data_IF_554492043160
#
_entry.id   IF_554492043160
#
_cell.length_a   1.000
_cell.length_b   1.000
_cell.length_c   1.000
_cell.angle_alpha   90.00
_cell.angle_beta   90.00
_cell.angle_gamma   90.00
#
_symmetry.space_group_name_H-M   'P 1'
#
loop_
_entity.id
_entity.type
_entity.pdbx_description
1 polymer ?
#
# COMPACT_ATOMS: atom_id res chain seq x y z
N UNK A 1 13.44 -8.95 10.67
CA UNK A 1 14.20 -8.81 9.79
C UNK A 1 14.50 -7.69 8.36
N UNK A 2 15.51 -7.06 8.59
CA UNK A 2 15.37 -5.72 8.10
C UNK A 2 16.62 -5.77 6.88
N UNK A 3 15.72 -4.56 6.00
CA UNK A 3 16.20 -4.64 4.45
C UNK A 3 17.17 -3.29 4.45
N UNK A 4 18.60 -3.79 3.91
CA UNK A 4 19.21 -2.53 3.29
C UNK A 4 18.45 -1.36 3.21
N UNK A 5 18.17 -1.26 1.87
CA UNK A 5 16.91 -0.81 1.16
C UNK A 5 15.49 -0.16 0.98
N UNK A 6 14.94 -1.17 1.88
CA UNK A 6 13.55 -1.18 0.97
C UNK A 6 12.67 -0.78 2.52
N UNK A 7 11.65 -0.33 2.66
CA UNK A 7 10.50 -0.15 3.84
C UNK A 7 10.10 -1.85 3.62
N UNK A 8 9.52 -2.56 4.70
CA UNK A 8 8.90 -3.60 4.52
C UNK A 8 7.52 -3.67 5.03
N UNK A 9 6.73 -4.14 4.32
CA UNK A 9 4.98 -3.92 4.59
C UNK A 9 4.24 -4.82 4.36
N UNK A 10 2.71 -4.88 4.91
CA UNK A 10 1.81 -5.63 4.55
C UNK A 10 0.87 -4.48 3.96
N UNK A 11 -0.10 -5.39 3.09
CA UNK A 11 -1.61 -4.56 3.15
C UNK A 11 -2.35 -4.63 3.93
N UNK A 12 -3.07 -3.56 4.28
CA UNK A 12 -3.83 -2.88 5.28
C UNK A 12 -4.89 -4.34 5.02
N UNK A 13 -5.49 -4.41 6.64
CA UNK A 13 -6.47 -5.16 6.79
C UNK A 13 -5.73 -7.12 5.94
N UNK A 14 -4.71 -7.06 5.72
CA UNK A 14 -4.21 -8.07 4.88
C UNK A 14 -4.79 -8.71 3.67
N UNK A 15 -5.93 -7.61 2.85
CA UNK A 15 -6.33 -7.96 1.59
C UNK A 15 -5.38 -6.85 0.49
N UNK A 16 -5.41 -7.32 -0.48
CA UNK A 16 -4.80 -6.59 -1.88
C UNK A 16 -5.66 -5.32 -2.48
N UNK A 17 -6.39 -6.07 -2.60
CA UNK A 17 -7.89 -5.14 -3.06
C UNK A 17 -8.80 -4.99 -1.67
N UNK A 18 -9.44 -3.71 -1.67
CA UNK A 18 -10.41 -2.89 -0.95
C UNK A 18 -11.77 -3.31 -1.73
N UNK A 19 -12.05 -4.45 -2.49
CA UNK A 19 -13.06 -4.60 -3.04
C UNK A 19 -14.52 -4.83 -2.12
N UNK A 20 -14.02 -5.03 -1.35
CA UNK A 20 -15.57 -5.52 -0.15
C UNK A 20 -15.78 -4.33 0.94
N UNK A 21 -16.93 -3.46 0.79
CA UNK A 21 -17.39 -2.52 1.90
C UNK A 21 -18.57 -3.22 2.42
N UNK A 22 -18.34 -3.03 3.74
CA UNK A 22 -19.91 -2.87 4.42
C UNK A 22 -20.85 -1.98 4.42
N UNK A 23 -22.21 -2.35 3.74
CA UNK A 23 -23.09 -1.61 3.68
C UNK A 23 -24.41 -2.19 4.29
N UNK A 24 -24.34 -1.31 5.55
CA UNK A 24 -25.83 -1.38 6.22
C UNK A 24 -25.83 -3.03 6.75
N UNK A 25 -24.73 -3.73 7.74
CA UNK A 25 -24.18 -4.97 7.77
C UNK A 25 -24.00 -5.73 7.03
N UNK A 26 -23.94 -5.59 5.69
CA UNK A 26 -24.15 -6.71 4.73
C UNK A 26 -22.57 -6.22 4.09
N UNK A 27 -21.70 -7.15 3.62
CA UNK A 27 -20.28 -7.22 3.18
C UNK A 27 -20.91 -7.11 1.18
N UNK A 28 -20.66 -6.24 0.85
CA UNK A 28 -21.03 -5.67 -0.66
C UNK A 28 -19.70 -5.83 -1.31
N UNK A 29 -19.61 -6.88 -2.68
CA UNK A 29 -18.43 -6.92 -3.30
C UNK A 29 -18.55 -5.94 -5.04
N UNK A 30 -17.75 -4.38 -4.27
CA UNK A 30 -18.17 -3.60 -5.43
C UNK A 30 -17.33 -3.62 -6.52
N UNK A 31 -15.99 -4.49 -6.70
CA UNK A 31 -15.75 -4.77 -7.80
C UNK A 31 -14.81 -6.44 -7.64
N UNK A 32 -15.23 -6.89 -8.86
CA UNK A 32 -14.42 -8.29 -9.16
C UNK A 32 -13.26 -8.53 -9.93
N UNK A 33 -13.00 -7.42 -10.11
CA UNK A 33 -11.52 -6.90 -11.45
C UNK A 33 -11.02 -6.55 -10.74
N UNK A 34 -9.73 -7.84 -11.37
CA UNK A 34 -7.77 -7.49 -10.39
C UNK A 34 -7.13 -6.79 -11.27
N UNK A 35 -7.90 -6.02 -12.47
CA UNK A 35 -7.12 -5.15 -13.23
C UNK A 35 -7.81 -3.52 -12.87
N UNK A 36 -8.23 -3.51 -11.94
CA UNK A 36 -9.38 -2.10 -12.20
C UNK A 36 -8.25 -1.66 -10.73
N UNK A 37 -7.57 -0.31 -10.85
CA UNK A 37 -7.09 0.38 -10.07
C UNK A 37 -7.59 1.14 -9.07
N UNK A 38 -9.18 1.17 -9.36
CA UNK A 38 -10.28 2.03 -7.88
C UNK A 38 -10.07 0.96 -6.95
N UNK A 39 -10.10 -0.51 -6.95
CA UNK A 39 -10.45 -1.66 -6.30
C UNK A 39 -9.33 -2.10 -5.66
N UNK A 40 -7.74 -1.69 -6.06
CA UNK A 40 -6.52 -1.98 -5.92
C UNK A 40 -6.47 -1.33 -4.30
N UNK A 41 -6.26 -2.38 -2.83
CA UNK A 41 -5.64 -1.82 -1.50
C UNK A 41 -4.65 -0.45 -2.11
N UNK A 42 -4.52 0.44 -1.18
CA UNK A 42 -3.77 1.56 -1.72
C UNK A 42 -2.85 1.81 -0.10
N UNK A 43 -3.27 1.32 1.33
CA UNK A 43 -2.84 1.01 2.30
C UNK A 43 -1.39 0.29 2.84
N UNK A 44 -0.57 0.73 3.33
CA UNK A 44 0.62 -0.41 3.50
C UNK A 44 0.80 -0.21 4.92
N UNK A 45 0.81 -1.36 5.86
CA UNK A 45 1.51 -1.13 6.92
C UNK A 45 3.08 -1.70 7.49
N UNK A 46 3.87 -0.51 7.83
CA UNK A 46 5.34 -0.81 7.82
C UNK A 46 5.35 -1.65 8.67
N UNK A 47 5.93 -2.82 8.45
CA UNK A 47 6.50 -3.97 9.62
C UNK A 47 7.92 -3.83 9.86
N UNK A 48 9.04 -2.98 9.15
CA UNK A 48 9.96 -2.65 9.21
C UNK A 48 10.93 -2.10 8.60
N UNK A 49 11.15 -0.46 8.55
CA UNK A 49 12.16 0.00 8.15
C UNK A 49 13.79 -0.45 7.56
N UNK A 50 14.31 0.58 6.64
CA UNK A 50 15.41 0.18 6.16
C UNK A 50 16.47 0.34 7.31
N UNK A 51 17.51 -0.34 6.71
CA UNK A 51 18.78 -0.08 7.96
C UNK A 51 19.39 1.29 8.03
N UNK A 52 19.13 1.47 7.69
CA UNK A 52 19.83 3.04 7.50
C UNK A 52 18.52 4.25 7.25
N UNK A 53 17.24 4.25 7.55
CA UNK A 53 16.66 4.67 7.56
C UNK A 53 16.50 5.97 8.81
N UNK A 54 16.43 7.42 8.54
CA UNK A 54 16.22 7.93 9.56
C UNK A 54 15.18 8.95 9.49
N UNK A 55 14.51 9.13 8.90
CA UNK A 55 13.01 9.45 8.71
C UNK A 55 12.13 9.35 9.88
N UNK A 56 10.99 10.24 9.56
CA UNK A 56 10.23 9.66 11.40
C UNK A 56 9.13 9.19 10.96
N UNK A 57 9.39 7.95 9.83
CA UNK A 57 8.17 6.41 9.47
C UNK A 57 8.81 5.44 10.38
N UNK A 58 7.97 4.76 11.44
CA UNK A 58 8.36 3.98 12.11
C UNK A 58 7.09 2.62 11.81
N UNK A 59 7.44 1.28 12.41
CA UNK A 59 6.74 0.33 12.60
C UNK A 59 5.31 0.96 13.07
N UNK A 60 4.70 0.09 12.47
CA UNK A 60 3.20 0.39 12.59
C UNK A 60 2.54 1.22 12.39
N UNK A 61 3.20 2.42 11.06
CA UNK A 61 2.86 3.60 10.49
C UNK A 61 2.01 2.65 9.13
N UNK A 62 1.44 3.76 8.49
CA UNK A 62 0.40 3.68 7.24
C UNK A 62 0.67 4.18 6.20
N UNK A 63 1.96 3.51 5.32
CA UNK A 63 1.76 4.08 4.23
C UNK A 63 0.85 4.51 2.94
N UNK A 64 0.78 5.36 2.39
CA UNK A 64 -0.06 5.68 1.31
C UNK A 64 0.86 4.93 -0.05
N UNK A 65 0.68 4.25 -0.66
CA UNK A 65 1.43 3.49 -1.98
C UNK A 65 0.97 3.44 -3.41
N UNK A 66 1.61 3.40 -4.09
CA UNK A 66 0.87 3.59 -5.68
C UNK A 66 0.16 1.99 -6.36
N UNK A 67 -1.04 2.28 -6.84
CA UNK A 67 -1.92 1.27 -6.73
C UNK A 67 -0.95 -0.08 -7.21
N UNK A 68 0.15 0.41 -8.00
CA UNK A 68 0.57 -1.56 -8.53
C UNK A 68 1.36 -1.92 -7.64
N UNK A 69 1.78 -1.64 -6.09
CA UNK A 69 2.69 -2.46 -5.47
C UNK A 69 2.06 -3.54 -4.95
N UNK A 70 0.62 -3.42 -4.83
CA UNK A 70 -0.36 -5.10 -4.48
C UNK A 70 -0.50 -5.66 -5.51
N UNK A 71 -0.63 -5.29 -7.23
CA UNK A 71 -1.04 -5.45 -7.92
C UNK A 71 -0.64 -6.97 -8.39
N UNK A 72 -1.81 -7.75 -8.58
CA UNK A 72 -1.41 -8.79 -9.55
C UNK A 72 -1.40 -8.50 -11.29
N UNK A 73 -0.69 -9.44 -12.09
CA UNK A 73 -0.11 -9.48 -13.58
C UNK A 73 -0.64 -11.14 -13.54
N UNK A 74 -1.08 -11.29 -15.36
CA UNK A 74 -0.54 -12.25 -15.85
C UNK A 74 0.45 -12.33 -16.85
N UNK A 75 1.07 -13.47 -16.38
CA UNK A 75 2.40 -13.83 -17.62
C UNK A 75 1.93 -13.91 -19.04
N UNK A 76 2.84 -14.10 -19.49
CA UNK A 76 2.00 -14.82 -20.91
C UNK A 76 1.49 -15.83 -21.43
N UNK A 77 1.68 -16.25 -20.30
CA UNK A 77 0.93 -18.08 -20.06
C UNK A 77 -0.22 -17.61 -19.28
N UNK A 78 -0.33 -16.54 -18.96
CA UNK A 78 -1.81 -16.26 -18.54
C UNK A 78 -2.01 -16.81 -16.74
N UNK A 79 -0.78 -17.14 -16.45
CA UNK A 79 -0.35 -17.37 -14.85
C UNK A 79 -0.62 -15.86 -14.00
N UNK A 80 -1.61 -16.06 -13.03
CA UNK A 80 -1.16 -14.93 -12.02
C UNK A 80 0.28 -14.85 -11.27
N UNK A 81 0.56 -13.65 -11.15
CA UNK A 81 1.94 -13.23 -10.39
C UNK A 81 1.37 -12.14 -9.71
N UNK A 82 2.60 -12.31 -8.62
CA UNK A 82 2.66 -10.78 -8.14
C UNK A 82 3.78 -9.91 -8.79
N UNK A 83 3.41 -8.68 -8.15
CA UNK A 83 4.19 -7.66 -8.60
C UNK A 83 6.11 -7.84 -8.40
N UNK A 84 6.55 -7.05 -8.76
CA UNK A 84 7.77 -7.03 -8.31
C UNK A 84 8.23 -6.47 -6.89
N UNK A 85 7.33 -6.26 -6.10
CA UNK A 85 7.23 -5.43 -4.76
C UNK A 85 6.96 -6.65 -4.20
N UNK A 86 6.25 -7.65 -4.38
CA UNK A 86 5.67 -9.09 -3.75
C UNK A 86 7.61 -9.84 -3.25
N UNK A 87 7.44 -9.75 -1.65
CA UNK A 87 8.01 -11.13 -1.08
C UNK A 87 7.38 -12.25 -0.87
N UNK A 88 7.49 -12.75 0.40
CA UNK A 88 6.75 -14.01 1.06
C UNK A 88 5.65 -13.29 2.04
N UNK A 89 4.75 -14.30 2.49
CA UNK A 89 3.64 -14.05 3.50
C UNK A 89 3.23 -12.38 3.44
N UNK A 90 2.57 -12.41 2.47
CA UNK A 90 1.97 -11.18 1.94
C UNK A 90 3.05 -10.08 2.68
N UNK A 91 4.73 -9.94 2.52
CA UNK A 91 5.00 -9.14 2.85
C UNK A 91 5.72 -8.41 1.44
N UNK A 92 5.79 -7.04 1.56
CA UNK A 92 6.08 -6.29 0.44
C UNK A 92 7.49 -5.21 0.57
N UNK A 93 8.19 -5.29 -0.47
CA UNK A 93 9.48 -4.38 -0.67
C UNK A 93 8.49 -2.65 -1.12
N UNK A 94 9.03 -2.26 -0.91
CA UNK A 94 8.76 -0.36 -0.69
C UNK A 94 10.21 -0.09 -1.03
N UNK A 95 9.91 1.24 -2.17
CA UNK A 95 10.89 2.01 -2.17
C UNK A 95 10.07 3.20 -1.88
N UNK A 96 11.33 4.14 -1.55
CA UNK A 96 10.94 5.46 -1.48
C UNK A 96 9.93 6.35 -2.53
N UNK A 97 10.15 5.59 -3.78
CA UNK A 97 9.21 6.35 -4.89
C UNK A 97 8.01 5.54 -4.70
N UNK A 98 8.44 4.64 -3.90
CA UNK A 98 6.07 3.72 -4.31
C UNK A 98 5.45 3.93 -3.56
N UNK A 99 5.72 5.37 -2.62
CA UNK A 99 4.60 5.77 -1.73
C UNK A 99 4.77 7.59 -1.64
N UNK A 100 3.82 7.79 -1.40
CA UNK A 100 3.30 9.49 -1.30
C UNK A 100 2.99 9.74 0.11
N UNK A 101 2.97 9.53 1.09
CA UNK A 101 2.62 10.00 2.25
C UNK A 101 2.04 8.85 3.39
N UNK A 102 2.74 9.48 4.43
CA UNK A 102 2.55 8.28 5.36
C UNK A 102 1.55 8.59 6.91
N UNK A 103 0.74 7.98 7.37
CA UNK A 103 -0.06 7.73 8.47
C UNK A 103 0.72 7.82 9.90
N UNK A 104 0.91 8.69 10.48
CA UNK A 104 0.76 8.48 11.87
C UNK A 104 0.49 9.21 12.81
N UNK A 105 0.01 8.50 13.94
CA UNK A 105 -0.70 9.10 15.17
C UNK A 105 -2.19 9.67 14.87
N UNK A 106 -3.16 9.41 13.65
CA UNK A 106 -4.13 9.39 12.99
C UNK A 106 -3.83 10.52 12.45
N UNK A 107 -2.48 11.39 11.72
CA UNK A 107 -2.86 12.70 10.73
C UNK A 107 -1.87 11.97 9.86
N UNK A 108 -2.23 12.56 8.84
CA UNK A 108 -1.67 12.22 7.35
C UNK A 108 -0.20 13.04 7.38
N UNK A 109 1.23 12.74 6.96
CA UNK A 109 2.20 13.38 6.69
C UNK A 109 2.50 13.45 4.97
N UNK A 110 2.75 14.37 4.03
CA UNK A 110 3.27 13.90 3.13
C UNK A 110 4.98 13.36 3.46
N UNK A 111 5.30 12.84 2.30
CA UNK A 111 6.97 12.15 2.34
C UNK A 111 7.30 13.30 1.21
N UNK A 112 8.72 13.53 1.59
CA UNK A 112 10.06 14.17 0.54
C UNK A 112 9.83 15.12 0.05
N UNK A 113 9.15 15.08 -1.41
CA UNK A 113 8.79 16.18 -2.38
C UNK A 113 7.62 16.41 -2.65
N UNK A 114 6.51 15.61 -2.12
CA UNK A 114 5.17 15.47 -1.94
C UNK A 114 4.16 16.49 -1.76
N UNK A 115 3.63 17.16 -2.36
CA UNK A 115 2.40 18.26 -1.57
C UNK A 115 1.29 17.84 -2.06
N UNK A 116 0.22 17.33 -1.08
CA UNK A 116 -1.09 17.19 -1.18
C UNK A 116 -2.24 18.02 -0.61
N UNK A 117 -2.95 19.04 -1.46
CA UNK A 117 -3.51 19.93 -0.97
C UNK A 117 -5.13 19.65 -0.88
N UNK A 118 -5.68 20.01 -0.25
CA UNK A 118 -7.06 20.16 0.35
C UNK A 118 -7.84 21.19 -0.21
N UNK A 119 -8.72 20.84 -1.21
CA UNK A 119 -9.77 22.17 -1.85
C UNK A 119 -10.18 22.57 -1.19
N UNK A 120 -10.22 24.09 -0.72
CA UNK A 120 -11.00 25.04 -0.29
C UNK A 120 -12.52 24.60 -0.54
N UNK A 121 -13.42 24.29 0.69
CA UNK A 121 -15.01 24.14 0.58
C UNK A 121 -15.13 25.17 -0.18
N UNK A 122 -16.01 25.58 -0.85
CA UNK A 122 -17.22 26.29 -1.61
C UNK A 122 -18.32 26.44 -0.86
#
# INVERSE_FOLDING_TARGET
MKSPFYFITKPYNGRRYDNVKSIGGIDFITSTSEEDHKASNRYAEVIETPLGYKGPIKKGDTLLVHHNVFKFYNDMKGRQQSGKSFFKDDLFFIDDEQFFMYKQDGDWYSYDRYCFVKPVPT
#
